data_IF_853530071038
#
_entry.id   IF_853530071038
#
_cell.length_a   1.000
_cell.length_b   1.000
_cell.length_c   1.000
_cell.angle_alpha   90.00
_cell.angle_beta   90.00
_cell.angle_gamma   90.00
#
_symmetry.space_group_name_H-M   'P 1'
#
loop_
_entity.id
_entity.type
_entity.pdbx_description
1 polymer ?
#
# COMPACT_ATOMS: atom_id res chain seq x y z
N UNK A 1 40.86 -14.92 36.47
CA UNK A 1 41.63 -13.81 35.75
C UNK A 1 40.01 -12.73 35.50
N UNK A 2 39.23 -12.65 36.46
CA UNK A 2 38.31 -11.11 36.10
C UNK A 2 39.24 -9.73 36.22
N UNK A 3 39.09 -9.32 34.82
CA UNK A 3 39.55 -8.21 34.87
C UNK A 3 38.74 -7.31 33.77
N UNK A 4 38.08 -6.31 34.28
CA UNK A 4 37.15 -5.20 33.84
C UNK A 4 36.19 -5.48 32.74
N UNK A 5 34.86 -6.15 33.04
CA UNK A 5 33.57 -5.72 32.92
C UNK A 5 33.54 -4.30 33.01
N UNK A 6 32.85 -3.16 32.56
CA UNK A 6 32.68 -2.13 32.60
C UNK A 6 31.59 -1.74 33.92
N UNK A 7 31.77 -0.66 35.30
CA UNK A 7 31.02 -1.25 36.31
C UNK A 7 29.11 -0.92 35.64
N UNK A 8 29.01 -0.12 34.38
CA UNK A 8 27.29 -0.01 33.66
C UNK A 8 27.19 -1.17 32.69
N UNK A 9 27.45 -2.12 32.26
CA UNK A 9 27.28 -3.67 32.06
C UNK A 9 26.58 -4.36 33.20
N UNK A 10 27.63 -4.34 33.97
CA UNK A 10 26.58 -5.36 35.04
C UNK A 10 25.22 -5.00 35.50
N UNK A 11 25.23 -3.72 36.00
CA UNK A 11 23.66 -3.34 36.09
C UNK A 11 22.71 -3.57 35.51
N UNK A 12 22.69 -3.48 34.27
CA UNK A 12 22.16 -4.04 33.42
C UNK A 12 21.64 -5.25 33.34
N UNK A 13 22.52 -6.28 33.15
CA UNK A 13 22.39 -7.27 33.02
C UNK A 13 21.67 -8.32 34.65
N UNK A 14 21.70 -7.73 35.60
CA UNK A 14 20.59 -7.55 36.78
C UNK A 14 19.22 -7.52 36.35
N UNK A 15 18.89 -6.78 35.48
CA UNK A 15 17.64 -6.45 35.27
C UNK A 15 17.13 -7.29 34.16
N UNK A 16 16.97 -8.18 33.62
CA UNK A 16 16.84 -9.28 32.64
C UNK A 16 16.53 -10.76 33.55
N UNK A 17 15.61 -11.51 33.19
CA UNK A 17 15.22 -12.54 33.97
C UNK A 17 16.26 -13.48 33.81
N UNK A 18 16.19 -14.23 33.98
CA UNK A 18 17.37 -15.62 34.72
C UNK A 18 17.26 -16.28 33.00
N UNK A 19 16.70 -16.62 32.80
CA UNK A 19 16.50 -17.28 31.10
C UNK A 19 17.40 -16.59 29.85
N UNK A 20 16.89 -15.20 30.43
CA UNK A 20 17.72 -14.61 29.03
C UNK A 20 19.61 -14.70 29.38
N UNK A 21 19.68 -14.63 31.00
CA UNK A 21 21.11 -14.18 31.65
C UNK A 21 21.95 -15.53 30.76
N UNK A 22 21.57 -16.40 30.92
CA UNK A 22 22.37 -17.79 30.23
C UNK A 22 22.59 -17.91 29.24
N UNK A 23 21.89 -17.23 28.24
CA UNK A 23 21.89 -17.32 26.77
C UNK A 23 22.57 -15.70 26.31
N UNK A 24 22.84 -14.99 26.98
CA UNK A 24 23.84 -14.08 27.44
C UNK A 24 25.51 -14.28 27.27
N UNK A 25 25.16 -15.44 28.44
CA UNK A 25 27.00 -15.79 29.20
C UNK A 25 27.14 -16.67 27.96
N UNK A 26 26.31 -17.83 27.85
CA UNK A 26 26.48 -18.92 26.46
C UNK A 26 27.29 -18.20 25.01
N UNK A 27 26.63 -17.00 24.40
CA UNK A 27 27.21 -16.35 23.60
C UNK A 27 28.67 -15.91 23.83
N UNK A 28 29.10 -15.46 24.91
CA UNK A 28 30.40 -15.19 24.90
C UNK A 28 31.39 -15.75 25.30
N UNK A 29 30.93 -16.79 26.02
CA UNK A 29 32.06 -18.64 25.89
C UNK A 29 32.74 -18.65 24.64
N UNK A 30 31.77 -18.70 23.50
CA UNK A 30 31.82 -18.87 22.54
C UNK A 30 32.88 -17.92 21.47
N UNK A 31 33.05 -17.19 21.51
CA UNK A 31 34.16 -16.34 21.06
C UNK A 31 35.50 -16.03 21.15
N UNK A 32 36.23 -17.50 21.10
CA UNK A 32 37.94 -17.27 20.61
C UNK A 32 38.43 -16.14 20.01
N UNK A 33 39.07 -15.45 19.76
CA UNK A 33 39.89 -15.10 19.03
C UNK A 33 39.55 -14.43 17.67
N UNK A 34 39.37 -13.39 17.50
CA UNK A 34 39.86 -12.58 16.02
C UNK A 34 39.47 -11.18 16.49
N UNK A 35 40.82 -10.59 15.99
CA UNK A 35 41.16 -8.97 16.60
C UNK A 35 39.79 -8.01 15.19
N UNK A 36 39.44 -6.99 16.42
CA UNK A 36 39.19 -5.69 16.01
C UNK A 36 37.95 -5.14 17.08
N UNK A 37 38.08 -4.27 18.13
CA UNK A 37 36.96 -3.65 19.12
C UNK A 37 36.12 -3.10 18.51
N UNK A 38 36.39 -2.58 17.34
CA UNK A 38 35.03 -1.92 17.03
C UNK A 38 33.71 -1.90 16.12
N UNK A 39 33.83 -2.86 15.68
CA UNK A 39 32.63 -3.34 15.12
C UNK A 39 31.20 -4.26 16.51
N UNK A 40 31.88 -4.23 17.41
CA UNK A 40 31.04 -5.28 18.35
C UNK A 40 30.00 -4.06 19.20
N UNK A 41 30.40 -3.17 19.32
CA UNK A 41 29.17 -1.88 19.91
C UNK A 41 28.25 -1.80 18.88
N UNK A 42 28.43 -1.88 17.62
CA UNK A 42 27.22 -1.54 16.95
C UNK A 42 26.38 -2.34 16.71
N UNK A 43 26.87 -3.78 16.56
CA UNK A 43 25.82 -5.33 16.30
C UNK A 43 25.16 -5.13 17.53
N UNK A 44 25.22 -4.99 18.93
CA UNK A 44 25.56 -5.05 20.10
C UNK A 44 23.71 -3.97 20.38
N UNK A 45 24.21 -2.59 20.11
CA UNK A 45 23.10 -1.37 20.05
C UNK A 45 22.08 -1.73 19.42
N UNK A 46 22.23 -2.38 18.05
CA UNK A 46 21.32 -3.06 17.22
C UNK A 46 20.75 -4.10 17.41
N UNK A 47 20.81 -5.25 17.97
CA UNK A 47 20.54 -6.16 18.78
C UNK A 47 19.46 -5.70 20.00
N UNK A 48 19.96 -4.70 20.83
CA UNK A 48 19.19 -4.10 21.89
C UNK A 48 17.89 -3.25 21.47
N UNK A 49 18.00 -2.51 20.42
CA UNK A 49 16.95 -1.32 19.97
C UNK A 49 16.44 -2.33 19.39
N UNK A 50 16.68 -3.66 18.89
CA UNK A 50 15.83 -4.63 18.27
C UNK A 50 14.61 -5.04 18.91
N UNK A 51 15.04 -5.50 19.92
CA UNK A 51 14.29 -6.17 21.34
C UNK A 51 13.05 -4.95 21.80
N UNK A 52 12.98 -3.97 21.48
CA UNK A 52 12.46 -2.68 21.91
C UNK A 52 11.17 -2.42 21.02
N UNK A 53 11.82 -2.37 19.76
CA UNK A 53 10.47 -1.71 18.61
C UNK A 53 10.34 -3.48 18.42
N UNK A 54 8.82 -3.59 18.35
CA UNK A 54 7.89 -4.40 18.00
C UNK A 54 7.97 -4.54 16.16
N UNK A 55 8.90 -4.59 15.57
CA UNK A 55 9.25 -5.01 14.24
C UNK A 55 9.09 -6.19 14.09
N UNK A 56 7.65 -6.56 13.57
CA UNK A 56 7.68 -8.21 13.37
C UNK A 56 8.22 -8.37 12.21
N UNK A 57 9.79 -9.10 12.34
CA UNK A 57 10.42 -9.64 11.47
C UNK A 57 9.83 -10.89 9.96
N UNK A 58 10.47 -9.80 8.76
CA UNK A 58 9.79 -10.89 7.68
C UNK A 58 9.80 -12.22 7.51
N UNK A 59 11.09 -12.51 8.22
CA UNK A 59 10.90 -14.18 8.41
C UNK A 59 9.54 -14.77 8.99
N UNK A 60 9.24 -14.24 9.79
CA UNK A 60 8.00 -15.15 10.58
C UNK A 60 6.97 -14.72 9.36
N UNK A 61 6.45 -13.97 8.60
CA UNK A 61 5.64 -13.83 7.69
C UNK A 61 6.18 -14.54 6.69
N UNK A 62 7.45 -15.42 6.19
CA UNK A 62 7.57 -16.40 5.65
C UNK A 62 7.86 -17.68 5.85
N UNK A 63 7.49 -17.93 7.45
CA UNK A 63 7.88 -19.11 7.87
C UNK A 63 5.86 -19.44 8.37
N UNK A 64 5.22 -18.72 7.91
CA UNK A 64 3.88 -19.36 8.08
C UNK A 64 3.14 -20.42 6.48
N UNK A 65 4.09 -19.71 5.91
CA UNK A 65 3.65 -21.14 4.43
C UNK A 65 4.02 -22.69 4.64
N UNK A 66 2.56 -22.80 5.08
CA UNK A 66 1.66 -23.96 5.36
C UNK A 66 1.88 -24.92 4.11
N UNK A 67 2.63 -25.86 3.91
CA UNK A 67 2.12 -26.87 2.87
C UNK A 67 1.03 -26.87 1.95
N UNK A 68 0.89 -26.04 1.23
CA UNK A 68 -0.37 -25.25 0.33
C UNK A 68 -0.69 -26.98 -0.77
N UNK A 69 -1.61 -27.54 -0.09
CA UNK A 69 -1.89 -28.84 -0.92
C UNK A 69 -2.14 -27.95 -2.47
N UNK A 70 -2.16 -28.36 -3.48
CA UNK A 70 -2.20 -28.10 -4.93
C UNK A 70 -3.79 -27.34 -5.22
N UNK A 71 -4.64 -27.87 -4.55
CA UNK A 71 -6.35 -27.19 -4.62
C UNK A 71 -6.56 -25.92 -4.11
N UNK A 72 -5.77 -25.80 -2.64
CA UNK A 72 -5.45 -24.35 -2.05
C UNK A 72 -4.98 -23.29 -2.62
N UNK A 73 -3.63 -23.65 -3.63
CA UNK A 73 -3.05 -22.79 -4.87
C UNK A 73 -3.99 -22.38 -5.46
N UNK A 74 -4.88 -23.59 -6.40
CA UNK A 74 -5.42 -22.98 -7.74
C UNK A 74 -6.92 -22.02 -7.00
N UNK A 75 -7.46 -22.49 -5.96
CA UNK A 75 -8.76 -21.70 -5.26
C UNK A 75 -7.89 -19.83 -5.17
N UNK A 76 -7.13 -20.08 -4.36
CA UNK A 76 -6.27 -18.74 -3.95
C UNK A 76 -6.14 -17.95 -5.18
N UNK A 77 -6.22 -18.08 -6.95
CA UNK A 77 -5.99 -17.88 -7.94
C UNK A 77 -7.21 -17.56 -8.39
N UNK A 78 -8.29 -18.55 -8.38
CA UNK A 78 -9.42 -18.93 -9.23
C UNK A 78 -10.74 -17.95 -7.90
N UNK A 79 -10.46 -17.76 -6.83
CA UNK A 79 -11.74 -17.04 -6.23
C UNK A 79 -11.58 -14.94 -6.86
N UNK A 80 -10.16 -14.60 -6.67
CA UNK A 80 -10.27 -13.21 -7.32
C UNK A 80 -11.12 -13.29 -9.08
N UNK A 81 -10.11 -14.15 -9.79
CA UNK A 81 -11.00 -13.97 -11.29
C UNK A 81 -12.04 -14.14 -11.07
N UNK A 82 -12.72 -15.07 -10.57
CA UNK A 82 -14.40 -15.62 -10.75
C UNK A 82 -15.45 -13.89 -10.03
N UNK A 83 -14.12 -14.03 -8.83
CA UNK A 83 -14.93 -12.21 -8.21
C UNK A 83 -15.55 -11.20 -9.57
N UNK A 84 -14.17 -11.23 -10.34
CA UNK A 84 -14.19 -10.02 -11.41
C UNK A 84 -14.90 -10.75 -12.46
N UNK A 85 -15.40 -12.05 -12.96
CA UNK A 85 -16.03 -12.36 -13.94
C UNK A 85 -17.39 -12.18 -13.42
N UNK A 86 -17.69 -12.89 -12.11
CA UNK A 86 -18.86 -12.38 -11.76
C UNK A 86 -19.64 -10.74 -11.84
N UNK A 87 -18.32 -9.56 -11.31
CA UNK A 87 -18.94 -8.49 -11.27
C UNK A 87 -18.95 -7.95 -12.69
N UNK A 88 -18.10 -8.30 -13.64
CA UNK A 88 -18.71 -8.06 -15.24
C UNK A 88 -19.73 -8.58 -15.81
N UNK A 89 -20.10 -9.63 -16.12
CA UNK A 89 -21.44 -10.57 -15.66
C UNK A 89 -22.55 -9.62 -15.36
N UNK A 90 -22.36 -8.98 -14.67
CA UNK A 90 -23.31 -8.27 -13.34
C UNK A 90 -22.99 -6.98 -14.78
N UNK A 91 -22.36 -6.44 -14.71
CA UNK A 91 -22.34 -5.14 -15.44
C UNK A 91 -23.02 -5.25 -16.72
N UNK A 92 -22.94 -6.13 -17.79
CA UNK A 92 -23.51 -6.62 -18.42
C UNK A 92 -24.67 -6.30 -19.01
N UNK A 93 -25.41 -7.20 -17.74
CA UNK A 93 -26.85 -7.54 -17.57
C UNK A 93 -27.63 -5.81 -17.69
N UNK A 94 -27.09 -4.94 -16.95
CA UNK A 94 -27.23 -4.03 -16.55
C UNK A 94 -27.50 -2.33 -17.48
N UNK A 95 -25.75 -2.70 -18.70
CA UNK A 95 -25.50 -1.79 -19.52
C UNK A 95 -25.61 -2.46 -20.83
N UNK A 96 -26.04 -1.85 -22.30
CA UNK A 96 -25.82 -1.78 -23.35
C UNK A 96 -24.85 -2.99 -24.07
N UNK A 97 -24.78 -3.84 -24.97
CA UNK A 97 -23.58 -4.74 -25.18
C UNK A 97 -22.64 -3.70 -25.49
N UNK A 98 -22.76 -2.65 -26.32
CA UNK A 98 -21.59 -1.54 -26.47
C UNK A 98 -21.08 -1.12 -25.36
N UNK A 99 -22.08 -0.56 -24.58
CA UNK A 99 -21.36 0.42 -23.23
C UNK A 99 -20.66 -0.94 -22.34
N UNK A 100 -20.87 -2.20 -22.14
CA UNK A 100 -20.27 -3.07 -21.63
C UNK A 100 -19.06 -3.32 -21.90
N UNK A 101 -18.64 -3.30 -23.27
CA UNK A 101 -17.56 -3.62 -23.94
C UNK A 101 -16.65 -2.55 -23.69
N UNK A 102 -17.08 -1.26 -23.60
CA UNK A 102 -16.12 -0.55 -23.62
C UNK A 102 -15.61 -0.08 -21.91
N UNK A 103 -17.11 -0.53 -21.45
CA UNK A 103 -16.40 -0.75 -19.79
C UNK A 103 -15.17 -1.58 -19.41
N UNK A 104 -15.76 -2.99 -20.01
CA UNK A 104 -14.58 -3.89 -19.93
C UNK A 104 -13.10 -3.64 -20.64
N UNK A 105 -13.11 -2.75 -21.75
CA UNK A 105 -12.08 -2.44 -22.39
C UNK A 105 -11.09 -1.38 -21.19
N UNK A 106 -12.02 -0.41 -20.96
CA UNK A 106 -11.12 0.44 -19.86
C UNK A 106 -10.92 -0.65 -18.58
N UNK A 107 -11.90 -1.25 -17.60
CA UNK A 107 -11.09 -2.08 -17.12
C UNK A 107 -9.57 -3.12 -17.42
N UNK A 108 -9.49 -3.29 -18.33
CA UNK A 108 -8.74 -3.85 -18.87
C UNK A 108 -7.12 -2.77 -19.25
N UNK A 109 -7.55 -1.83 -19.60
CA UNK A 109 -6.58 -0.69 -19.43
C UNK A 109 -6.03 0.03 -18.38
N UNK A 110 -6.59 -0.44 -17.10
CA UNK A 110 -6.37 0.01 -16.12
C UNK A 110 -4.79 -0.71 -15.31
N UNK A 111 -4.80 -1.79 -15.64
CA UNK A 111 -3.60 -2.85 -15.54
C UNK A 111 -2.62 -2.32 -16.62
N UNK A 112 -2.41 -1.49 -17.37
CA UNK A 112 -1.47 -1.28 -18.26
C UNK A 112 -0.87 0.27 -17.57
N UNK A 113 0.16 0.50 -17.16
CA UNK A 113 0.87 1.70 -17.45
C UNK A 113 1.05 2.41 -18.63
N UNK A 114 0.58 3.96 -18.66
CA UNK A 114 0.25 4.52 -17.66
C UNK A 114 -1.25 5.21 -17.41
N UNK A 115 -2.10 4.28 -18.02
CA UNK A 115 -3.43 4.64 -17.94
C UNK A 115 -4.02 4.05 -16.16
N UNK A 116 -4.02 5.58 -15.24
CA UNK A 116 -4.58 5.40 -14.30
C UNK A 116 -5.90 5.57 -13.77
N UNK A 117 -6.80 5.40 -12.45
CA UNK A 117 -8.06 5.78 -12.16
C UNK A 117 -8.25 7.47 -12.93
N UNK A 118 -7.26 8.03 -12.22
CA UNK A 118 -6.76 9.41 -12.88
C UNK A 118 -7.66 9.72 -14.56
N UNK A 119 -7.16 9.01 -15.40
CA UNK A 119 -7.36 9.14 -16.55
C UNK A 119 -8.93 8.32 -17.16
N UNK A 120 -9.17 7.38 -16.52
CA UNK A 120 -10.26 6.30 -17.23
C UNK A 120 -11.03 6.64 -16.67
N UNK A 121 -11.45 7.40 -15.17
CA UNK A 121 -12.81 7.50 -14.75
C UNK A 121 -13.23 8.75 -15.69
N UNK A 122 -12.47 9.76 -15.78
CA UNK A 122 -13.15 10.81 -16.83
C UNK A 122 -13.05 10.32 -18.34
N UNK A 123 -12.48 9.52 -18.73
CA UNK A 123 -12.51 9.24 -20.49
C UNK A 123 -14.11 8.05 -20.31
N UNK A 124 -14.56 7.34 -19.11
CA UNK A 124 -15.40 6.64 -19.18
C UNK A 124 -16.72 7.56 -19.29
N UNK A 125 -16.81 8.12 -18.18
CA UNK A 125 -17.95 9.21 -17.98
C UNK A 125 -17.81 10.03 -19.19
N UNK A 126 -16.92 10.37 -20.39
CA UNK A 126 -17.10 10.96 -21.53
C UNK A 126 -17.47 10.14 -22.62
N UNK A 127 -17.27 9.06 -22.39
CA UNK A 127 -18.20 7.87 -23.20
C UNK A 127 -19.25 7.59 -22.98
N UNK A 128 -20.01 7.92 -21.74
CA UNK A 128 -21.56 7.77 -21.70
C UNK A 128 -21.50 6.84 -20.66
N UNK A 129 -20.61 6.21 -19.99
CA UNK A 129 -20.78 4.89 -18.87
C UNK A 129 -21.61 6.25 -17.63
N UNK A 130 -22.10 5.85 -16.86
CA UNK A 130 -22.53 6.74 -16.05
C UNK A 130 -21.88 6.83 -14.60
N UNK A 131 -21.47 7.68 -14.10
CA UNK A 131 -20.00 7.57 -13.12
C UNK A 131 -20.47 6.79 -11.90
N UNK A 132 -21.63 6.61 -11.21
CA UNK A 132 -21.55 5.50 -10.44
C UNK A 132 -21.05 4.73 -10.39
N UNK A 133 -21.14 3.92 -11.77
CA UNK A 133 -20.80 2.41 -12.32
C UNK A 133 -19.21 2.72 -12.78
N UNK A 134 -18.63 3.58 -13.17
CA UNK A 134 -16.89 4.08 -13.45
C UNK A 134 -16.33 3.75 -11.94
N UNK A 135 -16.85 4.63 -11.24
CA UNK A 135 -16.87 4.93 -9.98
C UNK A 135 -16.26 3.38 -8.96
N UNK A 136 -17.75 2.59 -9.14
CA UNK A 136 -17.70 1.63 -8.20
C UNK A 136 -16.45 -0.13 -9.29
N UNK A 137 -16.84 0.51 -10.41
CA UNK A 137 -15.96 -0.58 -11.19
C UNK A 137 -14.39 -0.39 -10.59
N UNK A 138 -13.74 0.89 -10.69
CA UNK A 138 -12.59 0.68 -10.42
C UNK A 138 -12.41 0.64 -8.89
N UNK A 139 -13.29 0.55 -8.03
CA UNK A 139 -12.88 0.41 -6.80
C UNK A 139 -12.69 -0.83 -6.57
N UNK A 140 -13.81 -1.49 -7.41
CA UNK A 140 -13.60 -2.79 -6.91
C UNK A 140 -12.36 -3.70 -7.78
N UNK A 141 -12.35 -3.28 -8.95
CA UNK A 141 -10.67 -3.58 -9.11
C UNK A 141 -9.59 -3.64 -8.47
N UNK A 142 -9.76 -2.84 -7.52
CA UNK A 142 -8.86 -2.27 -6.66
C UNK A 142 -8.83 -3.56 -5.45
N UNK A 143 -9.81 -3.76 -4.96
CA UNK A 143 -10.40 -4.65 -3.69
C UNK A 143 -9.73 -6.34 -4.45
N UNK A 144 -10.39 -6.34 -5.68
CA UNK A 144 -9.76 -7.67 -6.36
C UNK A 144 -8.39 -7.62 -6.36
N UNK A 145 -7.74 -6.51 -6.78
CA UNK A 145 -6.47 -6.62 -7.10
C UNK A 145 -5.76 -6.36 -6.17
N UNK A 146 -5.95 -6.15 -4.88
CA UNK A 146 -5.58 -6.27 -3.35
C UNK A 146 -6.43 -7.80 -2.75
N UNK A 147 -7.31 -8.47 -3.02
CA UNK A 147 -7.64 -9.67 -2.55
C UNK A 147 -6.52 -11.12 -3.40
N UNK A 148 -6.23 -10.24 -4.98
CA UNK A 148 -5.28 -11.07 -5.38
C UNK A 148 -4.25 -10.91 -4.81
N UNK A 149 -3.10 -10.07 -4.13
CA UNK A 149 -2.03 -9.78 -4.18
C UNK A 149 -2.04 -10.74 -2.35
N UNK A 150 -3.10 -10.38 -2.03
CA UNK A 150 -3.12 -10.88 -0.59
C UNK A 150 -2.78 -12.58 -0.64
N UNK A 151 -3.56 -12.75 -1.38
CA UNK A 151 -3.70 -14.53 -1.36
C UNK A 151 -2.44 -15.14 -2.11
N UNK A 152 -1.89 -14.30 -3.00
CA UNK A 152 -0.64 -14.38 -3.98
C UNK A 152 0.81 -14.05 -3.85
N UNK A 153 1.06 -13.58 -2.33
CA UNK A 153 1.76 -12.60 -1.81
C UNK A 153 3.24 -13.00 -2.53
N UNK A 154 3.57 -14.12 -2.29
CA UNK A 154 4.98 -14.86 -2.28
C UNK A 154 4.92 -14.75 -3.72
N UNK A 155 3.81 -15.17 -4.58
CA UNK A 155 4.16 -14.68 -6.15
C UNK A 155 4.55 -13.60 -6.63
N UNK A 156 3.62 -12.61 -5.96
CA UNK A 156 3.99 -11.30 -6.67
C UNK A 156 5.16 -10.42 -6.20
N UNK A 157 5.89 -10.94 -5.61
CA UNK A 157 7.09 -10.50 -4.76
C UNK A 157 8.20 -11.07 -5.64
N UNK A 158 7.99 -12.04 -6.63
CA UNK A 158 9.20 -12.86 -7.43
C UNK A 158 9.32 -12.19 -8.78
N UNK A 159 7.76 -11.26 -9.03
CA UNK A 159 8.04 -10.61 -10.04
C UNK A 159 8.87 -9.51 -10.07
N UNK A 160 9.57 -9.42 -11.24
CA UNK A 160 10.63 -8.49 -11.10
C UNK A 160 10.46 -6.94 -11.38
N UNK A 161 9.48 -6.83 -12.66
CA UNK A 161 9.02 -5.92 -13.13
C UNK A 161 7.97 -5.02 -12.24
N UNK A 162 7.06 -5.98 -11.19
CA UNK A 162 6.64 -5.12 -10.24
C UNK A 162 7.52 -4.64 -9.17
N UNK A 163 8.79 -5.62 -8.79
CA UNK A 163 9.24 -4.69 -8.12
C UNK A 163 10.41 -3.55 -8.10
N UNK A 164 10.29 -3.31 -9.58
CA UNK A 164 10.75 -2.00 -9.74
C UNK A 164 10.01 -0.69 -9.77
N UNK A 165 8.59 -1.46 -10.11
CA UNK A 165 7.50 0.12 -9.97
C UNK A 165 7.54 -0.02 -8.33
N UNK A 166 7.05 -0.82 -7.57
CA UNK A 166 6.85 -1.07 -6.10
C UNK A 166 7.89 -0.42 -5.58
N UNK A 167 9.12 -0.20 -5.71
CA UNK A 167 10.13 0.19 -4.90
C UNK A 167 10.03 1.74 -5.39
N UNK A 168 9.98 2.53 -6.36
CA UNK A 168 9.86 3.96 -6.58
C UNK A 168 8.19 4.43 -5.81
N UNK A 169 7.26 3.78 -6.02
CA UNK A 169 6.02 4.20 -4.76
C UNK A 169 6.60 3.89 -3.32
N UNK A 170 6.92 2.76 -2.92
CA UNK A 170 7.56 2.91 -1.69
C UNK A 170 8.03 3.90 -0.99
N UNK A 171 9.38 4.55 -1.88
CA UNK A 171 9.66 5.42 -1.48
C UNK A 171 9.36 6.81 -1.33
N UNK A 172 8.64 6.87 -1.67
CA UNK A 172 7.76 8.03 -1.87
C UNK A 172 6.50 7.91 -0.39
N UNK A 173 6.26 6.69 -0.28
CA UNK A 173 4.82 6.14 0.43
C UNK A 173 5.89 6.24 1.91
N UNK A 174 6.97 5.35 2.19
CA UNK A 174 8.23 5.78 3.29
C UNK A 174 8.33 6.81 3.69
N UNK A 175 8.50 8.07 2.68
CA UNK A 175 9.22 9.02 2.96
C UNK A 175 7.55 10.20 3.58
N UNK A 176 6.57 9.93 2.95
CA UNK A 176 5.02 10.58 3.59
C UNK A 176 4.84 9.85 4.75
N UNK A 177 4.55 8.77 4.73
CA UNK A 177 4.50 8.30 6.13
C UNK A 177 5.67 8.17 7.44
N UNK A 178 6.79 8.51 7.52
CA UNK A 178 7.77 8.56 8.11
C UNK A 178 7.73 10.04 8.77
N UNK A 179 7.18 11.01 8.16
CA UNK A 179 7.12 12.62 7.72
C UNK A 179 5.99 12.77 8.90
N UNK A 180 5.38 11.86 8.97
CA UNK A 180 3.83 11.81 9.80
C UNK A 180 3.52 10.44 10.22
N UNK A 181 4.73 9.99 11.75
CA UNK A 181 4.37 9.27 13.05
C UNK A 181 2.84 9.10 13.35
N UNK A 182 1.99 9.96 13.64
CA UNK A 182 0.72 10.18 13.95
C UNK A 182 0.01 8.94 12.99
N UNK A 183 -0.14 9.20 11.72
CA UNK A 183 -0.71 8.25 11.29
C UNK A 183 -0.55 6.77 11.01
N UNK A 184 0.92 6.18 11.86
CA UNK A 184 1.26 5.06 12.44
C UNK A 184 -0.19 4.76 13.64
N UNK A 185 -0.38 5.14 14.29
CA UNK A 185 -1.26 5.11 15.56
C UNK A 185 -2.34 4.65 14.89
N UNK A 186 -2.56 5.09 13.96
CA UNK A 186 -4.54 4.92 13.48
C UNK A 186 -3.46 4.16 11.99
N UNK A 187 -2.83 3.07 12.13
CA UNK A 187 -2.87 2.01 10.75
C UNK A 187 -4.06 2.33 9.91
N UNK A 188 -5.15 1.54 10.42
CA UNK A 188 -6.06 1.03 9.23
C UNK A 188 -6.54 2.50 8.35
N UNK A 189 -7.15 3.68 9.07
CA UNK A 189 -6.97 5.33 8.61
C UNK A 189 -5.98 5.41 7.73
N UNK A 190 -4.85 5.23 7.88
CA UNK A 190 -3.11 5.49 6.91
C UNK A 190 -3.19 5.01 5.74
N UNK A 191 -3.79 3.37 6.21
CA UNK A 191 -3.75 2.83 4.87
C UNK A 191 -4.89 3.37 3.90
N UNK A 192 -5.89 3.75 4.53
CA UNK A 192 -7.42 4.11 3.57
C UNK A 192 -7.01 5.37 3.10
N UNK A 193 -6.28 6.57 3.96
CA UNK A 193 -5.52 7.54 3.23
C UNK A 193 -4.76 7.76 2.09
N UNK A 194 -3.86 6.38 2.45
CA UNK A 194 -2.89 6.35 1.06
C UNK A 194 -3.68 5.72 0.00
N UNK A 195 -4.49 5.12 0.29
CA UNK A 195 -5.67 4.80 -1.35
C UNK A 195 -6.05 5.71 -1.73
N UNK A 196 -6.63 6.59 -1.04
CA UNK A 196 -7.46 7.64 -1.20
C UNK A 196 -6.35 9.05 -1.78
N UNK A 197 -5.12 9.44 -1.81
CA UNK A 197 -4.20 10.00 -2.29
C UNK A 197 -4.30 9.40 -4.01
N UNK A 198 -4.67 10.41 -5.04
CA UNK A 198 -4.20 10.37 -6.46
C UNK A 198 -2.97 10.19 -6.41
N UNK A 199 -2.20 8.86 -6.56
CA UNK A 199 -0.86 8.97 -6.47
C UNK A 199 -1.12 7.59 -7.11
N UNK A 200 -0.56 7.27 -8.37
CA UNK A 200 0.00 6.23 -8.88
C UNK A 200 0.15 5.23 -8.40
N UNK A 201 -0.34 4.12 -8.47
CA UNK A 201 -0.01 3.03 -7.95
C UNK A 201 -0.46 2.68 -6.10
N UNK A 202 -0.93 3.81 -5.15
CA UNK A 202 -1.45 3.14 -4.39
C UNK A 202 -2.72 2.70 -3.95
N UNK A 203 -3.08 2.30 -5.43
CA UNK A 203 -4.33 1.45 -5.31
C UNK A 203 -4.23 -0.30 -4.71
N UNK A 204 -4.50 -1.11 -5.18
CA UNK A 204 -4.84 -2.39 -5.01
C UNK A 204 -3.35 -3.19 -4.56
N UNK A 205 -2.14 -3.04 -5.22
CA UNK A 205 -0.83 -3.30 -4.79
C UNK A 205 -0.32 -3.01 -4.22
N UNK A 206 0.06 -1.87 -3.99
CA UNK A 206 0.68 -0.98 -3.48
C UNK A 206 0.23 -0.38 -1.75
N UNK A 207 -0.82 -0.67 -2.32
CA UNK A 207 -1.50 -0.42 -0.46
C UNK A 207 -1.31 -1.64 0.48
N UNK A 208 -1.47 -2.54 -0.08
CA UNK A 208 -1.39 -4.17 0.42
C UNK A 208 0.27 -4.67 1.05
N UNK A 209 1.10 -3.60 0.43
CA UNK A 209 2.51 -3.79 0.75
C UNK A 209 2.49 -2.55 1.57
N UNK A 210 2.58 -1.60 1.82
CA UNK A 210 2.42 -0.57 2.61
C UNK A 210 1.53 -1.26 3.88
N UNK A 211 0.28 -1.46 3.79
CA UNK A 211 -0.67 -2.41 5.01
C UNK A 211 0.28 -3.17 5.77
N UNK A 212 0.83 -4.56 4.82
CA UNK A 212 1.90 -5.64 5.26
C UNK A 212 2.88 -5.10 6.18
N UNK A 213 3.36 -3.97 5.75
CA UNK A 213 4.61 -3.42 6.64
C UNK A 213 4.05 -2.73 7.74
N UNK A 214 3.29 -1.99 8.13
CA UNK A 214 2.49 -1.36 9.18
C UNK A 214 1.80 -2.57 10.15
N UNK A 215 1.77 -3.90 9.78
CA UNK A 215 1.37 -5.04 10.69
C UNK A 215 -0.09 -5.34 10.77
N UNK A 216 -0.43 -4.65 9.31
CA UNK A 216 -2.18 -4.89 9.51
C UNK A 216 -2.68 -6.35 8.73
N UNK A 217 -3.56 -7.05 9.56
CA UNK A 217 -4.40 -8.68 8.99
C UNK A 217 -4.87 -8.29 7.65
N UNK A 218 -4.60 -9.35 6.98
CA UNK A 218 -5.24 -8.79 5.41
C UNK A 218 -6.68 -8.94 5.68
N UNK A 219 -7.72 -8.80 6.53
CA UNK A 219 -9.10 -8.02 6.60
C UNK A 219 -8.52 -6.61 6.57
N UNK A 220 -8.20 -6.47 7.56
CA UNK A 220 -7.72 -5.20 7.44
C UNK A 220 -7.57 -4.00 6.53
N UNK A 221 -6.28 -4.56 6.02
CA UNK A 221 -5.94 -4.12 4.58
C UNK A 221 -6.56 -4.24 3.46
N UNK A 222 -7.79 -5.00 3.14
CA UNK A 222 -9.09 -5.17 1.94
C UNK A 222 -9.95 -4.07 2.75
N UNK A 223 -10.29 -3.56 3.97
CA UNK A 223 -11.22 -3.00 4.32
C UNK A 223 -10.77 -1.19 3.75
N UNK A 224 -9.45 -1.59 4.62
CA UNK A 224 -9.03 0.12 4.20
C UNK A 224 -9.16 0.39 2.56
N UNK A 225 -8.51 -0.81 1.61
CA UNK A 225 -8.37 0.05 0.33
C UNK A 225 -10.01 -0.16 -0.04
N UNK A 226 -10.83 -1.14 0.43
CA UNK A 226 -12.08 -0.76 0.07
C UNK A 226 -13.05 0.66 0.39
N UNK A 227 -12.70 1.32 1.53
CA UNK A 227 -13.13 2.61 1.77
C UNK A 227 -12.40 3.81 0.92
N UNK A 228 -11.03 3.65 1.40
CA UNK A 228 -10.02 4.29 0.62
C UNK A 228 -10.50 4.44 -1.26
N UNK A 229 -10.42 3.41 -1.83
CA UNK A 229 -10.43 3.14 -3.31
C UNK A 229 -12.17 3.81 -3.69
N UNK A 230 -13.17 3.33 -2.58
CA UNK A 230 -14.20 3.83 -2.98
C UNK A 230 -14.62 5.38 -3.14
N UNK A 231 -14.05 5.97 -1.23
CA UNK A 231 -14.25 7.70 -1.57
C UNK A 231 -13.00 8.19 -2.70
N UNK A 232 -12.15 7.94 -3.32
CA UNK A 232 -11.11 8.26 -4.17
C UNK A 232 -11.65 8.00 -5.77
N UNK A 233 -12.61 6.93 -6.41
CA UNK A 233 -12.91 7.08 -7.19
C UNK A 233 -14.79 7.81 -7.26
N UNK A 234 -15.36 7.96 -6.59
CA UNK A 234 -16.88 8.41 -5.71
C UNK A 234 -15.79 10.10 -6.09
N UNK A 235 -15.34 10.16 -5.30
CA UNK A 235 -14.70 12.37 -5.35
C UNK A 235 -14.26 12.30 -7.15
N UNK A 236 -13.53 11.31 -7.40
CA UNK A 236 -13.00 11.85 -8.97
C UNK A 236 -14.54 11.68 -9.85
N UNK A 237 -14.99 10.51 -9.96
CA UNK A 237 -16.35 10.63 -10.66
C UNK A 237 -17.38 11.89 -10.26
N UNK A 238 -17.77 12.24 -9.59
CA UNK A 238 -18.81 13.22 -9.22
C UNK A 238 -17.99 14.71 -9.58
N UNK A 239 -16.55 14.63 -9.36
CA UNK A 239 -16.01 16.10 -9.47
C UNK A 239 -15.89 15.81 -11.07
N UNK A 240 -15.35 15.23 -11.88
CA UNK A 240 -15.65 15.17 -12.97
C UNK A 240 -17.15 15.32 -13.74
N UNK A 241 -18.01 14.87 -13.51
CA UNK A 241 -19.05 14.71 -14.45
C UNK A 241 -19.82 16.14 -13.35
N UNK A 242 -19.65 16.69 -12.67
CA UNK A 242 -19.88 18.22 -12.11
C UNK A 242 -19.46 19.52 -13.03
N UNK A 243 -18.14 19.16 -13.57
CA UNK A 243 -17.04 19.46 -14.33
C UNK A 243 -18.35 19.72 -16.07
N UNK A 244 -18.40 18.23 -16.42
CA UNK A 244 -18.23 18.12 -17.77
C UNK A 244 -19.75 18.62 -18.10
N UNK A 245 -20.69 18.59 -16.83
CA UNK A 245 -22.22 19.09 -16.81
C UNK A 245 -22.46 20.63 -17.45
N UNK A 246 -21.25 21.14 -16.27
CA UNK A 246 -20.92 22.59 -16.11
C UNK A 246 -20.68 23.21 -17.59
N UNK A 247 -19.81 22.44 -18.03
CA UNK A 247 -18.85 22.50 -19.80
C UNK A 247 -20.45 22.26 -20.94
N UNK A 248 -21.20 21.61 -20.46
CA UNK A 248 -22.07 21.17 -21.75
C UNK A 248 -23.16 22.40 -21.39
N UNK A 249 -24.00 22.56 -20.40
CA UNK A 249 -24.74 23.75 -19.71
C UNK A 249 -24.22 25.49 -20.31
N UNK A 250 -23.35 25.49 -19.91
CA UNK A 250 -22.52 26.90 -19.35
C UNK A 250 -20.99 26.79 -20.29
N UNK A 251 -20.42 26.98 -21.55
CA UNK A 251 -18.95 26.53 -21.65
C UNK A 251 -17.83 27.83 -20.85
N UNK A 252 -18.48 28.96 -20.42
CA UNK A 252 -17.66 29.82 -19.15
C UNK A 252 -17.57 29.39 -18.19
N UNK A 253 -18.66 28.75 -17.47
CA UNK A 253 -18.72 28.40 -16.21
C UNK A 253 -18.06 27.52 -16.49
N UNK A 254 -18.01 26.20 -16.64
CA UNK A 254 -17.14 24.72 -16.86
C UNK A 254 -16.37 24.66 -16.95
N UNK A 255 -15.83 26.46 -17.82
CA UNK A 255 -13.63 26.62 -18.21
C UNK A 255 -13.56 27.07 -16.83
N UNK A 256 -14.16 28.10 -15.71
CA UNK A 256 -13.83 28.94 -15.11
C UNK A 256 -13.72 28.04 -13.81
N UNK A 257 -14.53 27.14 -13.82
CA UNK A 257 -14.61 25.84 -12.36
C UNK A 257 -13.56 24.93 -12.78
N UNK A 258 -13.45 24.59 -14.33
CA UNK A 258 -12.09 23.33 -14.24
C UNK A 258 -11.10 24.32 -13.92
N UNK A 259 -10.52 25.13 -14.31
CA UNK A 259 -9.40 26.23 -14.35
C UNK A 259 -9.38 26.64 -12.93
N UNK A 260 -10.18 26.72 -11.30
CA UNK A 260 -10.25 26.65 -10.41
C UNK A 260 -9.86 25.52 -9.56
N UNK A 261 -10.03 24.21 -10.11
CA UNK A 261 -9.62 23.36 -9.70
C UNK A 261 -8.22 23.03 -9.81
N UNK A 262 -7.96 23.18 -11.24
CA UNK A 262 -6.25 23.02 -11.24
C UNK A 262 -5.56 23.78 -10.75
N UNK A 263 -6.05 25.48 -10.89
CA UNK A 263 -5.10 26.48 -9.97
C UNK A 263 -5.33 25.55 -8.65
N UNK A 264 -6.50 25.32 -7.69
CA UNK A 264 -6.33 24.97 -6.21
C UNK A 264 -5.58 23.16 -5.90
N UNK A 265 -5.22 22.39 -7.46
CA UNK A 265 -4.16 21.61 -6.99
C UNK A 265 -2.84 21.44 -7.50
N UNK A 266 -2.60 22.88 -8.17
CA UNK A 266 -1.43 23.66 -8.81
C UNK A 266 -0.42 24.24 -7.10
N UNK A 267 -1.67 25.15 -6.57
CA UNK A 267 -1.58 25.80 -5.31
C UNK A 267 -1.35 24.39 -4.03
N UNK A 268 -1.96 23.65 -3.94
CA UNK A 268 -1.76 22.07 -3.33
C UNK A 268 -0.30 21.73 -3.49
N UNK A 269 0.13 21.46 -5.04
CA UNK A 269 0.93 21.12 -4.84
C UNK A 269 2.58 21.96 -4.79
N UNK A 270 2.25 23.43 -5.07
CA UNK A 270 3.42 24.19 -4.50
C UNK A 270 3.60 24.43 -3.32
N UNK A 271 2.00 24.31 -2.51
CA UNK A 271 2.49 24.21 -1.17
C UNK A 271 3.18 23.06 -0.60
N UNK A 272 2.82 21.76 -0.88
CA UNK A 272 3.56 20.60 -0.31
C UNK A 272 4.71 20.85 -1.06
N UNK A 273 5.48 20.85 -1.95
CA UNK A 273 6.55 20.97 -2.45
C UNK A 273 7.21 22.07 -1.77
N UNK A 274 6.96 23.67 -1.46
CA UNK A 274 7.81 24.23 -0.38
C UNK A 274 7.71 23.97 0.78
N UNK A 275 6.94 22.99 1.56
CA UNK A 275 7.41 21.90 2.61
C UNK A 275 8.40 21.13 2.43
N UNK A 276 8.69 20.04 1.39
CA UNK A 276 9.52 19.33 1.29
C UNK A 276 11.12 20.58 1.32
N UNK A 277 10.99 21.24 0.37
CA UNK A 277 12.42 22.34 -0.03
C UNK A 277 12.92 23.01 1.19
N UNK A 278 11.97 23.12 2.41
CA UNK A 278 12.53 24.42 3.61
C UNK A 278 12.89 23.31 4.77
N UNK A 279 13.76 21.97 4.22
CA UNK A 279 14.22 21.36 5.15
C UNK A 279 15.63 20.90 4.61
#
# INVERSE_FOLDING_TARGET
MFKKIPALLFSHLMAVPASCRARILCTMSGCSRTQNGVHIYQSFLYEVLRINMGIIRPEEIFSQQQEVSMISAILRFVIPVTLAFFYYSWCVLLLPFNTALILGGLMITYYIPPAGKESIIPIGIALGIPWWLMATSLAVLDVLTALFVILNFTLVLRIPMLGAWISRFMGSGEAFMAKRPWLSRWRLLGVAFFVWLPLQGTGGVGAVLVGKMVGLSSRQILLAIGIGASAECIMFAVGFELIWRLLLANLYLGLAVALAVIAFAVLLYAVFQKQDNSE
#
